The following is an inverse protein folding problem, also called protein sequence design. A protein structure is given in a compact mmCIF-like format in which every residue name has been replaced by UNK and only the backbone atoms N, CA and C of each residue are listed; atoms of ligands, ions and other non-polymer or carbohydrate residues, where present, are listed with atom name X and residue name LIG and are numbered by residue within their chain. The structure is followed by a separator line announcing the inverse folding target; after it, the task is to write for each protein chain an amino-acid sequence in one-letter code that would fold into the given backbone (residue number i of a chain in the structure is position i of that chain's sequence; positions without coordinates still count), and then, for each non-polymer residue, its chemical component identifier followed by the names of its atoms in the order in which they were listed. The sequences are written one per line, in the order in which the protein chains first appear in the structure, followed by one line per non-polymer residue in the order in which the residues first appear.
data_IF_813314338940
#
_entry.id   IF_813314338940
#
_cell.length_a   1.000
_cell.length_b   1.000
_cell.length_c   1.000
_cell.angle_alpha   90.00
_cell.angle_beta   90.00
_cell.angle_gamma   90.00
#
_symmetry.space_group_name_H-M   'P 1'
#
loop_
_entity.id
_entity.type
_entity.pdbx_description
1 polymer ?
#
# COMPACT_ATOMS: atom_id res chain seq x y z
N UNK A 1 0.51 -24.26 -0.57
CA UNK A 1 0.90 -22.83 -0.07
C UNK A 1 1.82 -21.96 -1.50
N UNK A 2 1.82 -21.01 -1.64
CA UNK A 2 2.59 -20.30 -3.26
C UNK A 2 3.76 -21.03 -3.06
N UNK A 3 4.12 -21.28 -4.22
CA UNK A 3 5.62 -21.97 -4.60
C UNK A 3 6.69 -20.36 -3.91
N UNK A 4 8.08 -21.00 -3.99
CA UNK A 4 9.09 -19.52 -3.96
C UNK A 4 8.93 -18.86 -4.85
N UNK A 5 9.01 -19.39 -5.64
CA UNK A 5 9.26 -18.79 -6.77
C UNK A 5 8.10 -17.37 -7.78
N UNK A 6 6.71 -17.71 -7.15
CA UNK A 6 5.77 -16.79 -6.37
C UNK A 6 5.85 -15.34 -6.03
N UNK A 7 6.58 -16.08 -4.49
CA UNK A 7 7.11 -15.23 -3.14
C UNK A 7 7.93 -14.46 -4.49
N UNK A 8 9.10 -14.59 -4.69
CA UNK A 8 10.02 -14.13 -5.30
C UNK A 8 9.76 -13.01 -6.62
N UNK A 9 9.04 -13.72 -7.26
CA UNK A 9 8.17 -12.82 -8.21
C UNK A 9 7.15 -11.59 -7.44
N UNK A 10 7.02 -11.64 -6.48
CA UNK A 10 5.71 -10.88 -5.85
C UNK A 10 6.81 -9.62 -5.00
N UNK A 11 7.64 -9.86 -4.46
CA UNK A 11 8.47 -8.90 -4.17
C UNK A 11 9.00 -8.40 -4.87
N UNK A 12 9.76 -8.81 -6.36
CA UNK A 12 10.51 -7.80 -7.30
C UNK A 12 9.75 -7.21 -7.81
N UNK A 13 8.21 -7.49 -7.71
CA UNK A 13 7.09 -6.60 -8.46
C UNK A 13 6.93 -5.45 -7.71
N UNK A 14 6.66 -5.82 -6.33
CA UNK A 14 6.51 -4.63 -5.42
C UNK A 14 6.94 -3.67 -5.12
N UNK A 15 8.76 -4.02 -4.90
CA UNK A 15 9.77 -3.22 -4.85
C UNK A 15 9.80 -2.40 -6.35
N UNK A 16 9.56 -3.04 -7.40
CA UNK A 16 9.45 -2.12 -8.56
C UNK A 16 8.59 -0.87 -8.51
N UNK A 17 7.16 -1.43 -7.98
CA UNK A 17 6.25 -0.43 -7.92
C UNK A 17 6.49 0.66 -6.62
N UNK A 18 7.31 0.33 -5.44
CA UNK A 18 7.40 1.04 -4.72
C UNK A 18 8.73 2.33 -4.68
N UNK A 19 9.77 1.45 -5.83
CA UNK A 19 10.86 2.59 -6.04
C UNK A 19 9.91 4.16 -6.47
N UNK A 20 8.92 3.78 -7.83
CA UNK A 20 8.46 5.03 -8.16
C UNK A 20 7.31 6.02 -7.00
N UNK A 21 7.98 6.98 -6.41
CA UNK A 21 6.94 7.79 -5.27
C UNK A 21 6.40 8.04 -6.02
N UNK A 22 5.01 7.82 -5.11
CA UNK A 22 3.15 7.80 -5.01
C UNK A 22 2.99 9.31 -4.89
N UNK A 23 2.16 9.78 -5.44
CA UNK A 23 1.52 11.08 -5.17
C UNK A 23 1.72 11.73 -3.33
N UNK A 24 1.43 10.57 -2.56
CA UNK A 24 1.55 11.16 -1.20
C UNK A 24 2.96 11.21 -1.01
N UNK A 25 3.95 10.37 -1.20
CA UNK A 25 5.27 10.55 -1.07
C UNK A 25 5.96 11.94 -1.41
N UNK A 26 5.64 11.93 -3.11
CA UNK A 26 5.68 13.84 -3.57
C UNK A 26 5.66 15.04 -2.64
N UNK A 27 3.96 14.37 -2.05
CA UNK A 27 3.83 15.71 -1.00
C UNK A 27 4.93 15.55 0.05
N UNK A 28 5.13 14.48 0.87
CA UNK A 28 6.08 15.14 1.64
C UNK A 28 7.56 15.09 1.44
N UNK A 29 8.03 14.98 0.11
CA UNK A 29 9.33 15.29 -0.24
C UNK A 29 9.12 17.08 -0.39
N UNK A 30 8.02 17.07 -1.25
CA UNK A 30 8.04 18.82 -1.41
C UNK A 30 7.89 19.70 -0.04
N UNK A 31 7.17 19.32 1.14
CA UNK A 31 7.19 19.54 2.46
C UNK A 31 8.51 19.56 2.94
N UNK A 32 9.42 18.76 3.02
CA UNK A 32 11.13 18.58 3.12
C UNK A 32 11.62 19.37 2.84
N UNK A 33 11.44 19.26 1.25
CA UNK A 33 12.22 20.77 0.14
C UNK A 33 12.26 21.91 0.62
N UNK A 34 10.70 22.31 0.94
CA UNK A 34 10.17 23.66 1.43
C UNK A 34 9.88 24.41 2.69
N UNK A 35 9.74 23.27 3.94
CA UNK A 35 10.04 23.71 5.09
C UNK A 35 10.92 23.10 5.85
N UNK A 36 11.81 21.76 5.37
CA UNK A 36 13.05 21.13 6.20
C UNK A 36 12.89 20.26 6.68
N UNK A 37 14.05 19.30 6.84
CA UNK A 37 13.70 18.01 7.81
C UNK A 37 13.01 17.72 7.87
N UNK A 38 12.73 18.54 9.42
CA UNK A 38 11.74 18.21 10.59
C UNK A 38 10.36 18.50 10.08
N UNK A 39 9.30 19.08 9.15
CA UNK A 39 8.60 18.46 8.01
C UNK A 39 8.33 17.21 7.62
N UNK A 40 9.18 16.63 7.26
CA UNK A 40 9.02 15.39 6.81
C UNK A 40 8.85 14.37 8.09
N UNK A 41 9.66 14.85 9.39
CA UNK A 41 9.67 13.89 10.28
C UNK A 41 8.45 13.86 11.19
N UNK A 42 7.86 15.18 11.07
CA UNK A 42 6.26 14.55 11.34
C UNK A 42 5.27 14.46 10.55
N UNK A 43 5.51 14.59 9.26
CA UNK A 43 4.65 14.25 8.32
C UNK A 43 4.62 12.36 8.35
N UNK A 44 5.40 11.95 7.78
CA UNK A 44 5.99 10.08 7.46
C UNK A 44 5.11 9.72 8.51
N UNK A 45 5.19 10.00 10.11
CA UNK A 45 3.55 9.12 10.80
C UNK A 45 2.70 9.52 10.71
N UNK A 46 2.11 10.13 10.04
CA UNK A 46 0.90 10.18 10.05
C UNK A 46 0.60 9.76 8.75
N UNK A 47 1.63 9.48 7.58
CA UNK A 47 1.74 9.04 6.36
C UNK A 47 1.26 7.25 6.48
N UNK A 48 2.54 7.05 7.22
CA UNK A 48 2.47 5.23 7.87
C UNK A 48 0.59 4.78 8.56
N UNK A 49 0.53 5.70 9.40
CA UNK A 49 -0.46 5.64 9.76
C UNK A 49 -2.12 5.35 9.26
N UNK A 50 -2.21 6.32 8.59
CA UNK A 50 -2.98 6.43 6.84
C UNK A 50 -2.68 5.39 6.44
N UNK A 51 -1.82 5.03 5.74
CA UNK A 51 -1.55 3.93 4.53
C UNK A 51 -1.64 2.58 5.50
N UNK A 52 -1.51 2.05 6.92
CA UNK A 52 -1.61 1.18 7.91
C UNK A 52 -3.22 1.06 7.88
N UNK A 53 -4.06 1.71 8.46
CA UNK A 53 -5.17 2.08 8.00
C UNK A 53 -5.90 1.82 7.40
N UNK A 54 -5.95 2.16 5.89
CA UNK A 54 -6.49 1.93 4.70
C UNK A 54 -5.58 0.20 4.37
N UNK A 55 -4.50 -0.40 4.64
CA UNK A 55 -4.35 -1.03 4.44
C UNK A 55 -5.06 -2.38 4.91
N UNK A 56 -5.22 -2.12 6.52
CA UNK A 56 -5.92 -2.87 7.40
C UNK A 56 -7.64 -3.69 7.02
N UNK A 57 -8.11 -2.46 6.97
CA UNK A 57 -9.58 -2.16 6.14
C UNK A 57 -9.69 -2.51 4.98
N UNK A 58 -8.98 -2.70 4.25
CA UNK A 58 -8.53 -3.64 2.69
C UNK A 58 -8.81 -4.65 2.96
N UNK A 59 -8.06 -5.23 3.68
CA UNK A 59 -7.94 -6.61 4.03
C UNK A 59 -8.70 -7.30 4.21
N UNK A 60 -9.03 -6.66 5.75
CA UNK A 60 -10.72 -7.16 6.18
C UNK A 60 -11.99 -6.88 5.79
N UNK A 61 -11.83 -6.16 4.67
CA UNK A 61 -12.68 -5.91 3.89
C UNK A 61 -12.95 -7.41 2.87
N UNK A 62 -11.81 -7.03 1.50
CA UNK A 62 -11.89 -8.08 0.50
C UNK A 62 -11.35 -9.70 1.42
N UNK A 63 -10.94 -10.07 2.56
CA UNK A 63 -10.74 -10.87 3.18
C UNK A 63 -12.50 -11.21 3.52
N UNK A 64 -13.13 -10.61 4.03
CA UNK A 64 -14.39 -10.84 4.21
C UNK A 64 -15.69 -11.49 3.21
N UNK A 65 -15.45 -10.34 2.35
CA UNK A 65 -15.86 -10.56 1.00
C UNK A 65 -15.43 -12.03 0.43
N UNK A 66 -14.41 -12.31 0.21
CA UNK A 66 -13.45 -13.92 -0.46
C UNK A 66 -14.34 -14.82 0.82
N UNK A 67 -14.19 -14.48 1.99
CA UNK A 67 -15.22 -15.69 2.97
C UNK A 67 -16.51 -15.83 3.05
N UNK A 68 -17.01 -14.82 2.38
CA UNK A 68 -18.41 -14.85 2.37
C UNK A 68 -19.04 -15.39 0.86
N UNK A 69 -18.17 -14.71 -0.24
CA UNK A 69 -18.49 -15.22 -2.15
C UNK A 69 -16.64 -15.30 -2.34
N UNK A 70 -16.80 -16.18 -3.23
CA UNK A 70 -15.69 -16.57 -4.46
C UNK A 70 -16.16 -15.69 -5.53
N UNK A 71 -16.98 -15.73 -6.20
CA UNK A 71 -17.14 -15.25 -7.16
C UNK A 71 -17.55 -13.23 -6.98
N UNK A 72 -18.00 -12.98 -5.81
CA UNK A 72 -18.27 -11.78 -5.57
C UNK A 72 -16.78 -11.10 -5.28
N UNK A 73 -16.15 -11.76 -4.69
CA UNK A 73 -14.50 -11.72 -5.12
C UNK A 73 -13.91 -11.34 -6.12
N UNK A 74 -13.70 -12.41 -7.07
CA UNK A 74 -13.50 -12.41 -8.15
C UNK A 74 -14.12 -11.12 -9.34
N UNK A 75 -15.28 -10.84 -9.40
CA UNK A 75 -15.46 -9.63 -10.00
C UNK A 75 -15.63 -8.66 -9.47
N UNK A 76 -15.36 -8.18 -8.04
CA UNK A 76 -14.57 -6.98 -7.36
C UNK A 76 -12.94 -6.57 -7.62
N UNK A 77 -11.98 -8.10 -8.17
CA UNK A 77 -10.60 -7.99 -8.35
C UNK A 77 -10.51 -8.13 -9.36
N UNK A 78 -11.19 -7.74 -10.89
CA UNK A 78 -11.14 -6.91 -12.19
C UNK A 78 -11.84 -5.83 -12.28
N UNK A 79 -13.01 -5.47 -11.07
CA UNK A 79 -13.56 -4.13 -11.59
C UNK A 79 -12.02 -3.10 -11.08
#
# INVERSE_FOLDING_TARGET
MPDLHIWIAFVLAAEALLILPGPTDMVVVSYALTQGKRSAWASVPGVTLGDATALILSLLGLGAILMASAELFNVLKIA
#
